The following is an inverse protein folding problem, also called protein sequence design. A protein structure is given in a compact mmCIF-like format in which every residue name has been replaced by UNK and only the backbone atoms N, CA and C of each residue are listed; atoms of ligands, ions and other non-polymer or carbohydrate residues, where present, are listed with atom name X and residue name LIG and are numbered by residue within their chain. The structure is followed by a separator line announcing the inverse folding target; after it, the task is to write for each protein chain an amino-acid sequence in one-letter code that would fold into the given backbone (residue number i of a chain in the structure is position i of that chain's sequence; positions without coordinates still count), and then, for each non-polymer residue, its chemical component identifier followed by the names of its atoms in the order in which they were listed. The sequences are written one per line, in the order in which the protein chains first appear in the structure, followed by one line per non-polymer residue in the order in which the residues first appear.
data_IF_458599340950
#
_entry.id   IF_458599340950
#
_cell.length_a   1.000
_cell.length_b   1.000
_cell.length_c   1.000
_cell.angle_alpha   90.00
_cell.angle_beta   90.00
_cell.angle_gamma   90.00
#
_symmetry.space_group_name_H-M   'P 1'
#
loop_
_entity.id
_entity.type
_entity.pdbx_description
1 polymer ?
#
# COMPACT_ATOMS: atom_id res chain seq x y z
N UNK A 1 36.21 23.03 -26.92
CA UNK A 1 35.89 21.92 -27.23
C UNK A 1 34.77 21.59 -26.40
N UNK A 2 33.26 21.42 -26.30
CA UNK A 2 32.60 21.53 -24.89
C UNK A 2 32.21 19.85 -25.17
N UNK A 3 32.31 19.23 -24.09
CA UNK A 3 31.84 17.70 -24.05
C UNK A 3 30.87 17.71 -23.53
N UNK A 4 29.67 17.31 -24.54
CA UNK A 4 28.35 16.84 -24.11
C UNK A 4 28.32 15.65 -22.76
N UNK A 5 27.54 16.24 -22.07
CA UNK A 5 27.45 14.96 -21.11
C UNK A 5 26.68 13.71 -21.81
N UNK A 6 27.76 12.37 -21.36
CA UNK A 6 27.63 11.22 -21.53
C UNK A 6 26.00 10.69 -21.16
N UNK A 7 25.21 10.77 -21.44
CA UNK A 7 24.23 10.17 -20.97
C UNK A 7 24.32 8.66 -20.66
N UNK A 8 24.20 8.05 -19.82
CA UNK A 8 24.38 6.93 -19.58
C UNK A 8 23.56 5.60 -19.90
N UNK A 9 24.07 4.45 -20.95
CA UNK A 9 23.15 4.08 -21.33
C UNK A 9 22.28 3.30 -20.54
N UNK A 10 20.85 3.31 -20.05
CA UNK A 10 20.27 2.79 -19.20
C UNK A 10 19.81 0.80 -19.87
N UNK A 11 21.02 0.28 -19.53
CA UNK A 11 20.99 -1.17 -19.63
C UNK A 11 20.32 -1.73 -18.61
N UNK A 12 19.08 -2.11 -18.46
CA UNK A 12 18.18 -2.52 -17.75
C UNK A 12 17.61 -3.24 -17.86
N UNK A 13 16.97 -4.45 -17.08
CA UNK A 13 15.97 -5.40 -17.91
C UNK A 13 14.74 -4.22 -17.84
N UNK A 14 13.76 -5.02 -19.17
CA UNK A 14 12.52 -4.02 -19.33
C UNK A 14 11.66 -3.59 -17.93
N UNK A 15 11.49 -4.68 -16.96
CA UNK A 15 10.39 -4.37 -15.80
C UNK A 15 11.58 -3.17 -14.87
N UNK A 16 12.93 -3.04 -14.38
CA UNK A 16 13.47 -2.27 -13.96
C UNK A 16 13.41 -1.07 -14.69
N UNK A 17 13.04 -0.84 -15.88
CA UNK A 17 12.73 0.60 -16.92
C UNK A 17 11.52 1.05 -16.38
N UNK A 18 10.51 0.65 -16.34
CA UNK A 18 9.34 0.05 -16.41
C UNK A 18 8.58 1.12 -15.19
N UNK A 19 9.22 -0.08 -13.45
CA UNK A 19 9.01 0.64 -12.72
C UNK A 19 10.03 1.63 -12.14
N UNK A 20 11.18 2.28 -12.71
CA UNK A 20 11.93 3.26 -12.41
C UNK A 20 11.20 5.08 -13.11
N UNK A 21 10.73 4.27 -14.51
CA UNK A 21 9.98 5.11 -14.88
C UNK A 21 8.49 5.69 -14.32
N UNK A 22 7.92 4.82 -13.86
CA UNK A 22 6.70 4.63 -12.81
C UNK A 22 6.65 5.48 -11.50
N UNK A 23 7.90 5.84 -11.03
CA UNK A 23 8.52 6.28 -9.71
C UNK A 23 9.01 7.13 -10.21
N UNK A 24 8.94 7.98 -11.26
CA UNK A 24 10.08 9.10 -11.55
C UNK A 24 11.28 9.08 -11.16
N UNK A 25 12.29 8.13 -11.03
CA UNK A 25 13.38 8.07 -9.84
C UNK A 25 14.50 7.59 -10.95
N UNK A 26 15.91 8.63 -11.07
CA UNK A 26 16.97 7.98 -11.20
C UNK A 26 17.65 7.02 -10.11
N UNK A 27 17.59 6.02 -10.73
CA UNK A 27 18.57 4.89 -9.78
C UNK A 27 20.15 4.63 -10.09
N UNK A 28 21.09 5.14 -9.16
CA UNK A 28 22.20 4.39 -9.59
C UNK A 28 22.27 2.52 -9.46
N UNK A 29 22.89 2.11 -10.31
CA UNK A 29 22.75 0.46 -10.45
C UNK A 29 23.51 0.25 -9.52
N UNK A 30 22.48 -0.37 -8.38
CA UNK A 30 22.91 -1.47 -7.65
C UNK A 30 23.61 -2.71 -7.94
N UNK A 31 24.69 -2.45 -6.72
CA UNK A 31 25.94 -3.73 -6.85
C UNK A 31 24.78 -4.94 -6.88
N UNK A 32 23.73 -5.38 -6.58
CA UNK A 32 22.68 -6.38 -6.76
C UNK A 32 21.76 -6.47 -7.88
N UNK A 33 20.98 -7.71 -8.58
CA UNK A 33 21.00 -7.83 -9.88
C UNK A 33 19.67 -7.84 -9.05
N UNK A 34 18.53 -7.22 -10.01
CA UNK A 34 16.76 -7.36 -9.48
C UNK A 34 16.50 -8.56 -9.17
N UNK A 35 17.10 -9.34 -9.68
CA UNK A 35 16.66 -11.12 -9.20
C UNK A 35 17.01 -11.40 -8.30
N UNK A 36 17.97 -10.78 -7.55
CA UNK A 36 18.83 -11.55 -6.09
C UNK A 36 17.36 -10.49 -5.34
N UNK A 37 17.91 -9.79 -5.74
CA UNK A 37 16.76 -8.55 -4.44
C UNK A 37 15.32 -9.35 -4.42
N UNK A 38 14.62 -9.70 -5.59
CA UNK A 38 13.64 -10.60 -5.83
C UNK A 38 13.29 -11.58 -4.88
N UNK A 39 14.59 -12.32 -4.60
CA UNK A 39 14.40 -13.49 -4.80
C UNK A 39 14.39 -13.60 -2.76
N UNK A 40 15.03 -12.33 -2.61
CA UNK A 40 15.16 -12.35 -0.87
C UNK A 40 13.59 -11.93 -0.57
N UNK A 41 12.69 -11.65 -0.96
CA UNK A 41 11.62 -11.12 -1.11
C UNK A 41 10.32 -12.00 -1.20
N UNK A 42 10.63 -12.81 -2.71
CA UNK A 42 9.42 -13.48 -3.02
C UNK A 42 9.86 -14.89 -2.17
N UNK A 43 8.89 -15.73 -1.86
CA UNK A 43 8.73 -17.35 -1.13
C UNK A 43 8.60 -17.65 -2.57
N UNK A 44 9.47 -18.99 -3.10
CA UNK A 44 9.37 -19.84 -3.82
C UNK A 44 7.80 -20.04 -4.42
N UNK A 45 6.93 -19.99 -3.91
CA UNK A 45 5.15 -20.11 -4.37
C UNK A 45 4.68 -18.58 -4.96
N UNK A 46 4.84 -17.50 -4.35
CA UNK A 46 5.13 -16.03 -5.37
C UNK A 46 5.60 -15.66 -5.98
N UNK A 47 7.01 -16.85 -6.14
CA UNK A 47 7.91 -16.47 -7.61
C UNK A 47 6.85 -17.14 -8.87
N UNK A 48 6.35 -18.00 -8.27
CA UNK A 48 6.16 -19.12 -9.43
C UNK A 48 4.89 -18.29 -10.12
N UNK A 49 3.63 -17.90 -8.87
CA UNK A 49 2.70 -16.89 -9.03
C UNK A 49 2.67 -16.03 -10.14
N UNK A 50 3.79 -15.08 -9.85
CA UNK A 50 4.64 -14.47 -10.54
C UNK A 50 5.19 -14.20 -11.71
N UNK A 51 5.66 -15.61 -12.14
CA UNK A 51 5.97 -15.80 -13.55
C UNK A 51 5.10 -16.23 -14.21
N UNK A 52 3.91 -17.20 -13.74
CA UNK A 52 2.79 -17.21 -14.42
C UNK A 52 2.09 -15.91 -14.87
N UNK A 53 1.87 -14.89 -13.93
CA UNK A 53 0.78 -13.52 -14.42
C UNK A 53 2.12 -12.88 -15.39
N UNK A 54 3.27 -13.16 -15.24
CA UNK A 54 4.30 -12.24 -16.56
C UNK A 54 4.16 -13.44 -17.72
N UNK A 55 4.07 -14.55 -17.63
CA UNK A 55 4.13 -15.46 -18.92
C UNK A 55 2.69 -15.35 -19.40
N UNK A 56 2.00 -15.27 -18.70
CA UNK A 56 0.29 -14.38 -19.67
C UNK A 56 0.08 -15.39 -20.66
N UNK A 57 -0.36 -16.37 -20.35
CA UNK A 57 -1.25 -17.43 -21.47
C UNK A 57 -3.20 -16.74 -20.30
N UNK A 58 -3.49 -15.78 -20.26
CA UNK A 58 -4.40 -15.58 -20.25
C UNK A 58 -5.76 -17.06 -19.88
N UNK A 59 -5.86 -17.11 -19.08
CA UNK A 59 -7.60 -18.19 -18.79
C UNK A 59 -8.40 -17.36 -19.48
N UNK A 60 -9.04 -17.74 -20.33
CA UNK A 60 -10.22 -17.24 -21.12
C UNK A 60 -11.16 -17.12 -19.98
N UNK A 61 -11.28 -16.11 -19.59
CA UNK A 61 -12.21 -15.64 -18.20
C UNK A 61 -13.33 -15.26 -19.46
N UNK A 62 -14.18 -16.53 -18.77
CA UNK A 62 -15.58 -17.00 -19.43
C UNK A 62 -16.26 -15.76 -19.21
N UNK A 63 -16.40 -14.67 -20.05
CA UNK A 63 -17.38 -13.75 -19.96
C UNK A 63 -18.72 -14.48 -19.44
N UNK A 64 -18.78 -14.27 -18.62
CA UNK A 64 -19.69 -15.18 -17.84
C UNK A 64 -20.47 -14.54 -16.70
N UNK A 65 -21.55 -13.75 -16.33
CA UNK A 65 -22.34 -13.15 -15.56
C UNK A 65 -22.02 -12.51 -14.19
N UNK A 66 -22.88 -11.60 -14.23
CA UNK A 66 -23.08 -10.57 -12.74
C UNK A 66 -22.35 -9.59 -12.29
N UNK A 67 -22.86 -8.47 -12.87
CA UNK A 67 -22.35 -7.13 -11.74
C UNK A 67 -21.32 -5.85 -12.28
N UNK A 68 -20.99 -6.26 -13.46
CA UNK A 68 -19.79 -5.30 -13.55
C UNK A 68 -20.45 -3.82 -14.17
N UNK A 69 -21.09 -3.37 -12.88
CA UNK A 69 -21.50 -1.53 -13.70
C UNK A 69 -19.98 -1.29 -14.25
N UNK A 70 -19.84 -0.91 -15.02
CA UNK A 70 -18.63 -0.26 -15.43
C UNK A 70 -18.52 1.09 -14.41
N UNK A 71 -17.66 0.45 -13.62
CA UNK A 71 -17.25 1.28 -12.85
C UNK A 71 -16.01 2.75 -13.25
N UNK A 72 -16.21 3.82 -13.60
CA UNK A 72 -15.71 4.97 -14.13
C UNK A 72 -14.82 5.01 -13.73
N UNK A 73 -13.93 6.28 -14.42
CA UNK A 73 -12.68 7.11 -13.60
C UNK A 73 -12.84 7.94 -11.94
N UNK A 74 -14.41 8.08 -12.27
CA UNK A 74 -14.96 9.04 -11.37
C UNK A 74 -14.96 8.09 -9.79
N UNK A 75 -15.69 6.63 -10.30
CA UNK A 75 -16.21 5.89 -9.07
C UNK A 75 -15.02 5.76 -8.29
N UNK A 76 -13.43 5.63 -9.21
CA UNK A 76 -12.54 4.92 -8.34
C UNK A 76 -11.96 6.08 -7.41
N UNK A 77 -11.76 7.34 -8.53
CA UNK A 77 -11.47 8.56 -7.28
C UNK A 77 -12.02 8.98 -6.18
N UNK A 78 -13.31 8.63 -6.50
CA UNK A 78 -14.31 8.71 -4.90
C UNK A 78 -14.46 7.81 -3.93
N UNK A 79 -14.26 6.79 -4.17
CA UNK A 79 -13.54 5.88 -3.54
C UNK A 79 -11.99 5.95 -2.65
N UNK A 80 -11.44 6.35 -3.35
CA UNK A 80 -10.22 6.67 -3.16
C UNK A 80 -10.34 8.06 -1.84
N UNK A 81 -10.82 9.06 -2.13
CA UNK A 81 -11.15 10.17 -1.86
C UNK A 81 -12.48 9.75 -0.46
N UNK A 82 -13.12 8.92 -0.61
CA UNK A 82 -13.94 8.95 0.62
C UNK A 82 -13.29 7.80 1.85
N UNK A 83 -12.01 6.41 0.98
CA UNK A 83 -11.54 6.29 2.41
C UNK A 83 -10.72 7.03 2.58
N UNK A 84 -9.65 7.97 2.08
CA UNK A 84 -8.73 9.17 2.77
C UNK A 84 -9.37 10.02 3.95
N UNK A 85 -10.48 10.52 2.99
CA UNK A 85 -11.45 11.29 4.47
C UNK A 85 -11.03 10.31 6.02
N UNK A 86 -12.03 8.95 5.60
CA UNK A 86 -12.03 8.31 6.79
C UNK A 86 -11.22 8.04 7.86
N UNK A 87 -9.89 7.72 6.60
CA UNK A 87 -8.70 7.71 7.70
C UNK A 87 -8.37 8.60 8.13
N UNK A 88 -7.90 9.90 7.53
CA UNK A 88 -7.43 11.13 8.30
C UNK A 88 -8.60 11.60 9.35
N UNK A 89 -9.65 11.00 9.30
CA UNK A 89 -10.58 11.66 10.75
C UNK A 89 -10.30 10.54 11.87
N UNK A 90 -10.20 9.00 11.52
CA UNK A 90 -9.60 8.04 12.38
C UNK A 90 -8.34 8.56 13.07
N UNK A 91 -7.29 9.20 12.52
CA UNK A 91 -6.06 9.64 12.79
C UNK A 91 -5.94 11.05 13.60
N UNK A 92 -6.91 11.70 13.40
CA UNK A 92 -7.53 12.95 13.58
C UNK A 92 -8.17 13.41 15.30
N UNK A 93 -9.08 11.71 15.49
CA UNK A 93 -9.96 11.53 16.40
C UNK A 93 -9.05 10.67 17.53
N UNK A 94 -7.50 10.39 16.80
CA UNK A 94 -7.28 9.59 17.85
C UNK A 94 -5.83 10.49 18.50
N UNK A 95 -5.86 11.41 17.56
CA UNK A 95 -4.44 12.46 18.16
C UNK A 95 -5.20 14.05 19.38
N UNK A 96 -6.51 13.93 18.74
CA UNK A 96 -7.42 14.86 19.83
C UNK A 96 -6.58 14.66 21.33
N UNK A 97 -6.57 15.53 22.15
CA UNK A 97 -5.86 15.80 23.59
C UNK A 97 -7.02 15.02 24.11
N UNK A 98 -6.77 13.92 25.08
CA UNK A 98 -8.09 12.95 25.76
C UNK A 98 -8.23 14.34 26.85
N UNK A 99 -9.77 14.96 26.68
CA UNK A 99 -10.41 15.78 27.72
C UNK A 99 -10.20 15.24 29.02
N UNK A 100 -9.07 14.06 28.98
CA UNK A 100 -9.26 12.98 30.40
C UNK A 100 -8.97 13.71 32.04
N UNK A 101 -8.20 14.46 31.81
CA UNK A 101 -7.44 15.64 33.21
C UNK A 101 -8.50 15.92 33.95
N UNK A 102 -10.13 16.11 32.75
CA UNK A 102 -11.10 16.94 33.68
C UNK A 102 -11.98 16.60 34.30
N UNK A 103 -12.16 15.18 34.16
CA UNK A 103 -13.06 14.23 34.44
C UNK A 103 -12.82 13.67 35.89
N UNK A 104 -11.27 13.42 35.91
CA UNK A 104 -10.92 12.65 37.22
C UNK A 104 -10.67 13.72 37.91
N UNK A 105 -10.55 15.20 38.06
CA UNK A 105 -10.19 15.97 39.02
C UNK A 105 -11.02 16.82 39.10
N UNK A 106 -12.49 16.18 39.41
CA UNK A 106 -13.74 16.40 40.16
C UNK A 106 -13.96 16.09 41.69
N UNK A 107 -13.23 15.22 42.30
CA UNK A 107 -13.30 14.36 43.33
C UNK A 107 -11.85 14.47 44.02
N UNK A 108 -11.43 14.96 44.97
CA UNK A 108 -10.97 15.24 46.15
C UNK A 108 -8.85 15.48 46.66
N UNK A 109 -9.21 16.90 46.85
CA UNK A 109 -7.75 16.77 47.96
C UNK A 109 -7.02 16.53 47.41
N UNK A 110 -5.69 17.82 48.49
CA UNK A 110 -4.35 18.33 48.27
C UNK A 110 -2.88 17.39 48.46
N UNK A 111 -2.17 17.73 47.49
CA UNK A 111 -1.01 17.79 47.40
C UNK A 111 0.02 16.18 47.43
N UNK A 112 0.98 15.82 46.88
CA UNK A 112 2.16 15.40 46.81
C UNK A 112 1.86 13.95 46.10
N UNK A 113 1.95 14.13 44.65
CA UNK A 113 2.19 12.83 44.18
C UNK A 113 2.77 13.40 42.83
N UNK A 114 4.14 12.30 42.82
CA UNK A 114 4.59 12.42 41.69
C UNK A 114 4.10 12.53 40.28
N UNK A 115 3.61 13.87 39.11
CA UNK A 115 2.60 13.96 38.50
C UNK A 115 2.74 12.73 37.27
N UNK A 116 1.61 11.61 37.61
CA UNK A 116 2.02 10.48 37.18
C UNK A 116 2.16 10.30 35.66
N UNK A 117 2.68 8.74 36.11
CA UNK A 117 3.57 8.27 35.50
C UNK A 117 2.27 8.06 34.02
N UNK A 118 3.10 8.68 32.84
CA UNK A 118 2.27 8.48 31.58
C UNK A 118 2.20 6.87 31.37
N UNK A 119 0.96 6.33 31.58
CA UNK A 119 1.02 4.93 30.69
C UNK A 119 1.14 4.55 29.30
N UNK A 120 2.47 4.24 28.76
CA UNK A 120 2.36 4.22 27.55
C UNK A 120 1.84 3.36 27.09
N UNK A 121 1.64 2.48 27.60
CA UNK A 121 0.79 1.18 27.27
C UNK A 121 -0.42 1.63 26.67
N UNK A 122 -0.97 2.72 27.36
CA UNK A 122 -2.36 2.80 26.67
C UNK A 122 -2.35 3.46 25.23
N UNK A 123 -1.27 4.26 24.81
CA UNK A 123 -0.98 4.89 23.97
C UNK A 123 -0.03 3.69 22.33
N UNK A 124 0.32 3.07 23.29
CA UNK A 124 0.66 1.78 21.98
C UNK A 124 -0.43 0.76 21.61
N UNK A 125 -1.35 0.43 22.92
CA UNK A 125 -2.69 -0.10 22.30
C UNK A 125 -3.20 0.97 20.90
N UNK A 126 -2.96 1.88 21.38
CA UNK A 126 -4.39 2.63 20.77
C UNK A 126 -3.20 3.00 19.25
N UNK A 127 -2.27 3.34 18.97
CA UNK A 127 -1.80 2.70 17.74
C UNK A 127 -1.54 2.11 17.33
N UNK A 128 -1.74 0.83 17.82
CA UNK A 128 -1.60 -0.69 17.11
C UNK A 128 -2.90 -0.84 16.71
N UNK A 129 -3.94 -0.57 17.66
CA UNK A 129 -5.43 -0.16 16.86
C UNK A 129 -5.67 0.76 15.72
N UNK A 130 -4.69 1.75 15.27
CA UNK A 130 -5.56 2.94 14.16
C UNK A 130 -4.10 1.96 13.14
N UNK A 131 -3.37 1.34 13.29
CA UNK A 131 -2.17 0.64 12.59
C UNK A 131 -3.09 -0.05 11.47
N UNK A 132 -4.16 -1.50 12.33
CA UNK A 132 -4.49 -2.24 12.01
C UNK A 132 -5.66 -1.63 11.25
N UNK A 133 -7.01 -0.79 12.00
CA UNK A 133 -7.59 -0.21 10.68
C UNK A 133 -6.95 0.60 9.56
N UNK A 134 -5.92 1.09 9.55
CA UNK A 134 -5.41 1.35 8.41
C UNK A 134 -5.02 0.53 7.25
N UNK A 135 -4.48 -0.69 7.80
CA UNK A 135 -4.34 -1.77 7.04
C UNK A 135 -5.55 -2.17 6.32
N UNK A 136 -6.77 -2.83 6.93
CA UNK A 136 -7.64 -3.02 6.66
C UNK A 136 -7.94 -1.83 5.44
N UNK A 137 -8.19 -0.75 5.66
CA UNK A 137 -9.10 -0.10 4.65
C UNK A 137 -7.98 -0.04 3.27
N UNK A 138 -7.24 -0.07 3.76
CA UNK A 138 -6.04 0.46 2.47
C UNK A 138 -6.23 -0.96 1.73
N UNK A 139 -6.06 -1.96 2.43
CA UNK A 139 -5.97 -3.55 1.31
C UNK A 139 -7.65 -3.66 0.84
N UNK A 140 -8.28 -3.34 1.66
CA UNK A 140 -9.56 -3.65 0.63
C UNK A 140 -10.14 -2.38 -0.51
N UNK A 141 -9.69 -1.40 -0.03
CA UNK A 141 -9.46 0.01 -1.17
C UNK A 141 -8.65 -0.61 -2.17
N UNK A 142 -7.15 -1.74 -2.20
CA UNK A 142 -6.15 -2.04 -3.17
C UNK A 142 -7.26 -2.69 -3.68
N UNK A 143 -7.71 -4.10 -2.92
CA UNK A 143 -8.67 -5.02 -3.78
C UNK A 143 -9.76 -4.35 -4.65
N UNK A 144 -10.64 -3.44 -4.06
CA UNK A 144 -11.81 -2.89 -5.13
C UNK A 144 -11.00 -2.21 -6.15
N UNK A 145 -9.99 -1.62 -6.20
CA UNK A 145 -8.99 -0.92 -7.37
C UNK A 145 -9.05 -1.56 -8.20
N UNK A 146 -8.54 -3.16 -8.10
CA UNK A 146 -7.52 -3.97 -8.85
C UNK A 146 -8.92 -4.34 -9.57
N UNK A 147 -9.94 -5.03 -9.07
CA UNK A 147 -11.22 -5.78 -9.30
C UNK A 147 -12.07 -4.80 -10.75
N UNK A 148 -11.82 -3.13 -10.17
CA UNK A 148 -11.77 -2.17 -11.03
C UNK A 148 -11.03 -2.24 -12.64
N UNK A 149 -9.91 -2.12 -11.58
CA UNK A 149 -8.47 -2.33 -13.21
C UNK A 149 -8.59 -3.74 -13.87
N UNK A 150 -8.68 -4.66 -13.37
CA UNK A 150 -8.99 -6.23 -14.56
C UNK A 150 -10.34 -5.95 -15.06
N UNK A 151 -11.86 -5.66 -14.85
CA UNK A 151 -12.85 -5.63 -15.61
C UNK A 151 -12.45 -4.65 -16.71
N UNK A 152 -11.62 -3.76 -17.01
CA UNK A 152 -11.41 -3.00 -18.44
C UNK A 152 -10.63 -4.13 -19.49
N UNK A 153 -9.76 -4.33 -19.22
CA UNK A 153 -9.20 -5.10 -20.72
C UNK A 153 -8.25 -5.88 -19.72
N UNK A 154 -7.46 -7.20 -21.29
CA UNK A 154 -7.08 -8.59 -20.59
C UNK A 154 -5.74 -7.59 -20.26
N UNK A 155 -4.61 -6.46 -20.94
CA UNK A 155 -3.80 -6.24 -19.84
C UNK A 155 -3.81 -5.81 -18.80
N UNK A 156 -4.61 -4.93 -18.36
CA UNK A 156 -5.05 -4.38 -17.42
C UNK A 156 -5.41 -5.41 -16.25
N UNK A 157 -5.86 -6.70 -16.43
CA UNK A 157 -6.42 -7.92 -15.71
C UNK A 157 -4.71 -8.17 -15.40
N UNK A 158 -4.13 -8.92 -16.04
CA UNK A 158 -2.85 -8.86 -15.63
C UNK A 158 -1.91 -8.22 -15.06
N UNK A 159 -1.90 -6.85 -15.06
CA UNK A 159 -1.71 -6.00 -14.46
C UNK A 159 -1.80 -6.04 -12.91
N UNK A 160 -3.61 -5.97 -12.64
CA UNK A 160 -3.74 -6.46 -11.10
C UNK A 160 -3.48 -7.38 -10.55
N UNK A 161 -3.20 -8.49 -11.16
CA UNK A 161 -2.81 -10.12 -10.91
C UNK A 161 -1.56 -9.99 -10.39
N UNK A 162 -0.42 -9.26 -11.06
CA UNK A 162 0.86 -8.84 -10.62
C UNK A 162 0.91 -7.76 -9.55
N UNK A 163 0.36 -6.92 -9.11
CA UNK A 163 0.18 -6.11 -8.22
C UNK A 163 -0.34 -6.39 -6.68
N UNK A 164 -1.68 -7.92 -7.32
CA UNK A 164 -1.75 -8.35 -6.15
C UNK A 164 -0.75 -9.46 -5.72
N UNK A 165 0.20 -9.77 -6.01
CA UNK A 165 1.03 -11.11 -5.70
C UNK A 165 2.18 -10.11 -4.90
N UNK A 166 2.08 -8.91 -5.36
CA UNK A 166 3.43 -8.27 -4.86
C UNK A 166 3.27 -7.61 -3.85
N UNK A 167 2.09 -7.23 -3.51
CA UNK A 167 1.55 -6.90 -2.17
C UNK A 167 1.25 -8.15 -1.14
N UNK A 168 0.86 -8.99 -1.42
CA UNK A 168 1.20 -10.75 -0.87
C UNK A 168 2.89 -10.58 -0.43
N UNK A 169 2.96 -10.69 -1.32
CA UNK A 169 5.11 -11.15 -0.98
C UNK A 169 5.66 -9.82 0.04
N UNK A 170 5.69 -8.55 -0.33
CA UNK A 170 5.84 -7.33 -0.04
C UNK A 170 5.64 -7.21 2.00
N UNK A 171 4.04 -8.07 1.41
CA UNK A 171 3.47 -7.24 3.13
C UNK A 171 3.52 -8.61 4.22
N UNK A 172 4.01 -9.52 3.83
CA UNK A 172 4.41 -10.94 5.02
C UNK A 172 5.57 -10.54 5.48
N UNK A 173 5.55 -8.93 6.36
CA UNK A 173 6.95 -8.96 7.22
C UNK A 173 6.23 -8.36 8.91
#
# INVERSE_FOLDING_TARGET
MVQAPRRPALSGPTLVRLLAQLADADFAEPPQSLSDRLSQWLVWTDAIALSTALSGQPPAVATGTAGARAFGGDDATNLCTSVRSALTKVIAREHAPAQRGVRAAAHVAPMDEPAGQVDYGEYRQRHLAIQQTLETEIGQLRGRLRAMLAAKTPALARLAAVDAIMERSLGTR
#
